data_IF_655411492632
#
_entry.id   IF_655411492632
#
_cell.length_a   1.000
_cell.length_b   1.000
_cell.length_c   1.000
_cell.angle_alpha   90.00
_cell.angle_beta   90.00
_cell.angle_gamma   90.00
#
_symmetry.space_group_name_H-M   'P 1'
#
loop_
_entity.id
_entity.type
_entity.pdbx_description
1 polymer ?
#
# COMPACT_ATOMS: atom_id res chain seq x y z
N UNK A 1 8.37 -4.97 16.75
CA UNK A 1 6.79 -5.10 17.60
C UNK A 1 6.03 -5.31 16.21
N UNK A 2 5.16 -6.27 16.15
CA UNK A 2 4.23 -6.86 14.81
C UNK A 2 2.92 -5.24 14.81
N UNK A 3 3.28 -4.38 13.88
CA UNK A 3 2.39 -2.96 13.76
C UNK A 3 0.86 -3.40 13.19
N UNK A 4 1.11 -4.77 12.62
CA UNK A 4 -0.17 -5.39 12.38
C UNK A 4 -0.35 -6.62 12.17
N UNK A 5 -1.73 -6.98 13.00
CA UNK A 5 -1.65 -8.83 13.08
C UNK A 5 -3.38 -9.06 12.53
N UNK A 6 -3.06 -10.03 11.80
CA UNK A 6 -4.09 -11.00 11.29
C UNK A 6 -4.74 -12.44 12.44
N UNK A 7 -5.66 -12.54 12.59
CA UNK A 7 -6.45 -14.09 13.32
C UNK A 7 -7.30 -14.36 12.97
N UNK A 8 -7.61 -15.19 11.70
CA UNK A 8 -8.90 -15.90 11.86
C UNK A 8 -9.27 -15.05 10.81
N UNK A 9 -8.65 -13.78 9.78
CA UNK A 9 -9.55 -13.20 9.20
C UNK A 9 -10.17 -13.98 7.97
N UNK A 10 -11.30 -13.59 7.45
CA UNK A 10 -12.81 -13.79 6.45
C UNK A 10 -12.64 -12.84 5.89
N UNK A 11 -12.65 -12.91 4.77
CA UNK A 11 -13.38 -11.59 3.80
C UNK A 11 -14.12 -12.01 2.50
N UNK A 12 -15.01 -11.51 2.43
CA UNK A 12 -15.90 -12.11 1.20
C UNK A 12 -16.41 -10.53 0.73
N UNK A 13 -16.36 -10.35 -0.75
CA UNK A 13 -17.57 -9.52 -1.68
C UNK A 13 -18.64 -10.24 -2.30
N UNK A 14 -19.68 -9.51 -1.75
CA UNK A 14 -21.04 -10.55 -1.65
C UNK A 14 -20.95 -11.47 -1.06
N UNK A 15 -21.72 -12.57 -2.09
CA UNK A 15 -21.66 -14.06 -1.06
C UNK A 15 -20.36 -14.77 -1.75
N UNK A 16 -19.29 -14.16 -2.35
CA UNK A 16 -18.00 -14.40 -2.68
C UNK A 16 -17.07 -14.49 -1.52
N UNK A 17 -16.27 -15.79 -0.52
CA UNK A 17 -15.40 -16.08 0.45
C UNK A 17 -13.71 -14.98 -1.17
N UNK A 18 -13.87 -14.05 -0.20
CA UNK A 18 -12.47 -13.54 -1.09
C UNK A 18 -11.25 -14.28 -0.42
N UNK A 19 -10.56 -14.15 1.03
CA UNK A 19 -10.10 -14.91 1.21
C UNK A 19 -10.87 -15.30 3.11
N UNK A 20 -10.18 -16.69 2.86
CA UNK A 20 -10.47 -17.26 4.56
C UNK A 20 -9.86 -17.40 5.66
N UNK A 21 -9.79 -17.81 6.59
CA UNK A 21 -8.60 -18.04 7.97
C UNK A 21 -7.18 -17.30 7.61
N UNK A 22 -7.26 -15.85 7.46
CA UNK A 22 -5.83 -15.55 7.41
C UNK A 22 -5.37 -15.54 8.70
N UNK A 23 -4.35 -15.63 9.22
CA UNK A 23 -3.18 -15.60 9.84
C UNK A 23 -2.12 -14.66 9.84
N UNK A 24 -1.74 -13.53 10.30
CA UNK A 24 -0.36 -13.69 9.97
C UNK A 24 0.24 -12.36 10.65
N UNK A 25 1.58 -11.90 10.74
CA UNK A 25 1.97 -10.90 11.52
C UNK A 25 2.98 -9.67 10.32
N UNK A 26 2.57 -8.51 10.44
CA UNK A 26 3.34 -7.30 10.00
C UNK A 26 4.06 -6.64 10.75
N UNK A 27 5.11 -6.88 10.60
CA UNK A 27 6.34 -5.98 11.59
C UNK A 27 6.38 -4.55 11.06
N UNK A 28 6.89 -4.10 12.58
CA UNK A 28 7.31 -2.53 12.33
C UNK A 28 8.42 -2.20 10.78
N UNK A 29 8.42 -1.28 10.46
CA UNK A 29 9.05 -0.87 9.10
C UNK A 29 9.20 -1.86 8.14
N UNK A 30 8.32 -2.80 7.88
CA UNK A 30 8.13 -3.83 7.08
C UNK A 30 7.54 -3.47 5.24
N UNK A 31 8.29 -3.52 4.51
CA UNK A 31 7.86 -2.98 2.99
C UNK A 31 7.02 -4.71 2.65
N UNK A 32 5.72 -4.44 2.48
CA UNK A 32 5.11 -6.09 2.32
C UNK A 32 4.02 -5.13 1.40
N UNK A 33 4.19 -5.61 -0.13
CA UNK A 33 3.65 -6.04 -1.76
C UNK A 33 2.83 -7.18 -1.48
N UNK A 34 1.50 -6.85 -1.53
CA UNK A 34 0.06 -7.17 -2.25
C UNK A 34 -0.29 -7.32 -3.85
N UNK A 35 0.26 -9.00 -4.34
CA UNK A 35 0.49 -9.39 -5.78
C UNK A 35 -0.63 -10.28 -5.84
N UNK A 36 -1.50 -10.02 -7.16
CA UNK A 36 -2.53 -10.47 -7.94
C UNK A 36 -3.45 -10.15 -9.25
N UNK A 37 -3.80 -11.40 -9.82
CA UNK A 37 -4.47 -10.62 -11.08
C UNK A 37 -5.45 -9.64 -11.02
N UNK A 38 -6.12 -8.59 -11.66
CA UNK A 38 -7.10 -7.96 -11.25
C UNK A 38 -8.45 -8.73 -11.05
N UNK A 39 -9.08 -8.00 -10.08
CA UNK A 39 -10.26 -8.77 -9.73
C UNK A 39 -10.15 -9.76 -9.23
N UNK A 40 -9.30 -10.39 -8.46
CA UNK A 40 -8.54 -11.66 -7.01
C UNK A 40 -9.49 -10.57 -5.84
N UNK A 41 -9.47 -9.18 -5.34
CA UNK A 41 -9.94 -8.80 -4.12
C UNK A 41 -8.88 -8.14 -3.49
N UNK A 42 -7.58 -8.10 -3.88
CA UNK A 42 -6.31 -6.98 -3.31
C UNK A 42 -7.29 -5.65 -2.86
N UNK A 43 -8.19 -5.49 -3.31
CA UNK A 43 -8.89 -3.99 -3.02
C UNK A 43 -9.56 -4.02 -1.85
N UNK A 44 -10.43 -5.24 -1.95
CA UNK A 44 -11.38 -5.50 -1.09
C UNK A 44 -10.72 -5.92 0.27
N UNK A 45 -9.71 -6.70 0.18
CA UNK A 45 -8.86 -6.98 1.35
C UNK A 45 -7.85 -6.23 1.88
N UNK A 46 -7.45 -5.10 1.19
CA UNK A 46 -6.58 -3.82 1.68
C UNK A 46 -7.75 -2.71 2.62
N UNK A 47 -8.76 -2.43 1.98
CA UNK A 47 -9.89 -1.66 2.02
C UNK A 47 -10.57 -2.73 3.85
N UNK A 48 -10.49 -3.62 4.08
CA UNK A 48 -10.59 -4.26 4.99
C UNK A 48 -10.06 -4.29 6.54
N UNK A 49 -8.36 -4.30 5.91
CA UNK A 49 -7.35 -4.00 6.60
C UNK A 49 -7.14 -2.65 7.07
N UNK A 50 -7.55 -1.77 6.37
CA UNK A 50 -7.55 -0.23 6.76
C UNK A 50 -9.03 -0.06 6.93
N UNK A 51 -9.67 -1.08 7.80
CA UNK A 51 -11.32 -0.57 8.41
C UNK A 51 -12.25 0.20 7.65
N UNK A 52 -11.79 0.23 6.15
CA UNK A 52 -13.12 1.05 5.82
C UNK A 52 -14.32 -0.02 4.34
N UNK A 53 -14.04 -1.10 5.46
CA UNK A 53 -14.74 -2.27 4.32
C UNK A 53 -14.61 -2.84 6.06
N UNK A 54 -16.09 -3.76 6.53
CA UNK A 54 -16.44 -4.47 7.20
C UNK A 54 -15.50 -6.33 7.01
N UNK A 55 -14.69 -6.60 7.97
CA UNK A 55 -14.73 -8.59 8.13
C UNK A 55 -15.76 -9.20 8.13
N UNK A 56 -15.85 -10.56 7.77
CA UNK A 56 -17.35 -11.19 7.96
C UNK A 56 -16.21 -11.75 9.20
N UNK A 57 -15.12 -12.26 9.44
CA UNK A 57 -15.10 -12.74 10.80
C UNK A 57 -13.20 -12.28 10.88
N UNK A 58 -13.28 -13.10 12.31
CA UNK A 58 -11.79 -12.79 12.27
C UNK A 58 -11.54 -11.24 13.27
N UNK A 59 -10.45 -11.37 13.49
CA UNK A 59 -9.71 -10.34 14.46
C UNK A 59 -8.15 -9.61 13.78
N UNK A 60 -8.50 -8.44 13.33
CA UNK A 60 -7.44 -7.53 12.74
C UNK A 60 -6.63 -6.45 13.98
N UNK A 61 -5.39 -6.70 14.61
CA UNK A 61 -4.86 -5.75 15.37
C UNK A 61 -3.67 -4.63 14.60
N UNK A 62 -4.38 -3.35 14.97
CA UNK A 62 -3.22 -2.24 14.57
C UNK A 62 -2.42 -2.13 15.98
N UNK A 63 -1.25 -2.21 16.12
CA UNK A 63 -0.56 -1.48 17.08
C UNK A 63 -0.97 -2.62 18.55
N UNK A 64 -1.31 -3.84 18.56
CA UNK A 64 -1.69 -4.59 19.57
C UNK A 64 -3.53 -4.55 20.35
N UNK A 65 -4.09 -3.36 19.21
CA UNK A 65 -4.98 -3.01 19.91
C UNK A 65 -6.47 -3.25 18.26
N UNK A 66 -7.40 -4.23 18.73
CA UNK A 66 -8.80 -4.61 17.69
C UNK A 66 -8.90 -3.39 16.94
N UNK A 67 -9.25 -3.32 15.34
CA UNK A 67 -9.74 -2.29 14.83
C UNK A 67 -11.62 -1.72 15.40
N UNK A 68 -11.96 -2.63 15.60
CA UNK A 68 -13.14 -2.72 16.40
C UNK A 68 -13.53 -1.84 17.09
N UNK A 69 -12.25 -1.19 17.96
CA UNK A 69 -12.29 -0.56 19.36
C UNK A 69 -11.68 0.49 18.90
N UNK A 70 -11.29 0.91 18.01
CA UNK A 70 -10.92 2.14 17.71
C UNK A 70 -12.81 3.07 17.30
N UNK A 71 -12.39 4.39 17.68
CA UNK A 71 -13.04 5.40 16.87
C UNK A 71 -12.71 6.05 15.70
N UNK A 72 -13.14 6.33 14.47
CA UNK A 72 -12.63 6.68 13.37
C UNK A 72 -11.79 7.85 13.84
N UNK A 73 -11.81 8.89 14.53
CA UNK A 73 -10.44 9.60 15.07
C UNK A 73 -9.64 8.85 15.33
N UNK A 74 -9.37 7.90 16.51
CA UNK A 74 -8.28 7.45 16.86
C UNK A 74 -7.45 6.38 15.67
N UNK A 75 -8.76 5.67 14.65
CA UNK A 75 -8.41 5.36 13.72
C UNK A 75 -7.28 5.65 12.34
N UNK A 76 -7.65 7.26 12.28
CA UNK A 76 -7.05 8.19 11.37
C UNK A 76 -5.56 8.52 12.17
N UNK A 77 -5.52 8.12 13.46
CA UNK A 77 -4.30 8.66 14.09
C UNK A 77 -3.29 7.18 13.72
N UNK A 78 -3.53 6.13 13.66
CA UNK A 78 -2.62 4.76 13.32
C UNK A 78 -2.63 4.07 12.09
N UNK A 79 -3.56 4.66 10.82
CA UNK A 79 -3.79 4.09 9.76
C UNK A 79 -4.23 5.28 8.64
N UNK A 80 -2.94 5.70 7.61
CA UNK A 80 -3.26 6.93 6.50
C UNK A 80 -3.61 5.53 5.27
N UNK A 81 -3.76 5.86 4.65
CA UNK A 81 -4.24 5.53 2.93
C UNK A 81 -4.37 6.12 1.49
N UNK A 82 -3.91 5.48 1.29
CA UNK A 82 -3.59 6.15 -0.11
C UNK A 82 -4.42 4.96 -1.41
N UNK A 83 -5.53 5.61 -2.17
CA UNK A 83 -6.11 5.24 -3.01
C UNK A 83 -5.94 5.26 -4.27
N UNK A 84 -6.18 4.22 -5.12
CA UNK A 84 -5.99 4.77 -7.05
C UNK A 84 -7.03 5.20 -7.64
N UNK A 85 -8.10 5.93 -6.89
CA UNK A 85 -8.97 6.98 -7.53
C UNK A 85 -8.20 8.09 -7.57
N UNK A 86 -8.59 9.17 -8.75
CA UNK A 86 -7.73 10.43 -9.33
C UNK A 86 -8.50 11.49 -8.11
N UNK A 87 -7.50 12.32 -7.35
CA UNK A 87 -8.17 12.89 -6.53
C UNK A 87 -8.11 14.44 -7.79
N UNK A 88 -9.32 14.63 -8.22
CA UNK A 88 -9.97 15.86 -9.18
C UNK A 88 -9.76 17.03 -8.02
N UNK A 89 -8.83 17.34 -7.35
CA UNK A 89 -8.67 19.03 -6.69
C UNK A 89 -7.97 19.88 -7.69
N UNK A 90 -8.77 21.03 -7.95
CA UNK A 90 -8.69 21.75 -8.97
C UNK A 90 -7.82 23.25 -8.55
N UNK A 91 -8.37 23.45 -7.31
CA UNK A 91 -8.23 24.84 -6.51
C UNK A 91 -7.28 24.83 -5.40
N UNK A 92 -6.02 23.62 -5.42
CA UNK A 92 -5.23 23.85 -4.20
C UNK A 92 -3.94 23.38 -4.27
N UNK A 93 -3.00 23.94 -3.63
CA UNK A 93 -1.42 23.79 -3.90
C UNK A 93 -0.97 22.19 -3.49
N UNK A 94 0.23 22.02 -3.92
CA UNK A 94 0.75 20.80 -3.14
C UNK A 94 0.47 21.08 -1.70
N UNK A 95 1.51 22.36 -1.25
CA UNK A 95 1.36 22.18 0.76
C UNK A 95 0.18 22.28 0.97
N UNK A 96 -1.30 23.14 0.52
CA UNK A 96 -2.34 22.86 0.87
C UNK A 96 -2.54 21.78 1.23
N UNK A 97 -2.36 20.58 0.16
CA UNK A 97 -2.94 18.99 0.00
C UNK A 97 -2.57 18.28 1.02
N UNK A 98 -1.27 18.20 0.97
CA UNK A 98 -0.16 17.50 1.98
C UNK A 98 -1.03 17.95 3.13
N UNK A 99 -1.18 19.24 3.76
CA UNK A 99 -2.03 20.14 4.84
C UNK A 99 -3.10 18.87 5.49
N UNK A 100 -3.98 18.48 4.77
CA UNK A 100 -5.15 18.11 4.71
C UNK A 100 -4.56 16.45 5.52
N UNK A 101 -3.77 16.37 5.36
CA UNK A 101 -2.84 14.76 6.37
C UNK A 101 -2.92 15.62 7.41
N UNK A 102 -3.08 16.11 8.04
CA UNK A 102 -3.07 17.18 9.62
C UNK A 102 -4.18 17.16 10.14
N UNK A 103 -5.46 16.72 9.13
CA UNK A 103 -6.73 16.73 9.31
C UNK A 103 -7.42 16.01 10.83
N UNK A 104 -6.53 14.90 11.46
CA UNK A 104 -6.74 14.36 12.69
C UNK A 104 -6.26 14.97 14.14
N UNK A 105 -5.78 15.76 13.94
CA UNK A 105 -4.44 16.90 14.85
C UNK A 105 -5.27 18.16 14.60
N UNK A 106 -6.36 18.55 13.92
CA UNK A 106 -6.48 20.43 13.67
C UNK A 106 -7.93 19.98 14.33
N UNK A 107 -8.25 21.54 14.36
CA UNK A 107 -9.37 21.72 14.99
C UNK A 107 -10.28 22.15 14.45
N UNK A 108 -11.68 22.39 14.19
CA UNK A 108 -12.92 22.12 13.85
C UNK A 108 -12.57 23.10 12.36
N UNK A 109 -12.00 23.74 12.15
CA UNK A 109 -11.51 25.08 11.26
C UNK A 109 -10.76 24.65 10.40
N UNK A 110 -9.51 23.53 10.77
CA UNK A 110 -8.15 23.10 9.84
C UNK A 110 -7.02 23.46 9.96
N UNK A 111 -7.20 25.00 10.96
CA UNK A 111 -6.23 25.62 11.21
C UNK A 111 -4.58 25.03 11.59
N UNK A 112 -3.58 24.82 10.95
CA UNK A 112 -2.30 24.33 10.59
C UNK A 112 -1.59 24.94 11.98
N UNK A 113 -1.37 24.38 12.58
CA UNK A 113 0.21 24.50 13.69
C UNK A 113 1.45 25.48 12.94
N UNK A 114 1.92 26.01 13.66
CA UNK A 114 3.73 25.98 13.36
C UNK A 114 4.77 24.20 13.34
N UNK A 115 4.21 23.45 14.07
CA UNK A 115 4.09 22.54 13.85
C UNK A 115 3.62 21.38 12.66
N UNK A 116 2.23 21.30 12.82
CA UNK A 116 1.82 20.78 11.51
C UNK A 116 2.49 21.18 10.14
N UNK A 117 2.69 22.83 9.91
CA UNK A 117 3.36 23.18 8.80
C UNK A 117 4.90 22.69 8.41
N UNK A 118 5.90 22.29 10.03
CA UNK A 118 6.89 21.91 9.59
C UNK A 118 6.94 20.42 9.58
N UNK A 119 5.60 19.76 9.93
CA UNK A 119 5.56 18.06 9.27
C UNK A 119 5.42 18.44 8.18
N UNK A 120 4.18 19.20 7.63
CA UNK A 120 3.88 19.14 6.08
C UNK A 120 5.32 19.17 5.02
N UNK A 121 5.95 20.21 5.16
CA UNK A 121 6.91 20.79 4.45
C UNK A 121 8.46 19.51 4.94
N UNK A 122 8.18 18.89 5.52
CA UNK A 122 9.14 17.67 5.70
C UNK A 122 8.67 16.39 5.34
N UNK A 123 7.57 16.16 5.20
CA UNK A 123 6.85 14.93 4.24
C UNK A 123 6.87 15.51 3.33
N UNK A 124 6.79 16.82 2.53
CA UNK A 124 7.40 16.82 0.97
C UNK A 124 8.63 17.13 0.31
N UNK A 125 9.74 17.73 1.35
CA UNK A 125 10.83 16.81 1.28
C UNK A 125 10.83 14.92 1.54
N UNK A 126 10.63 14.46 1.92
CA UNK A 126 11.04 12.97 2.16
C UNK A 126 10.49 12.51 0.92
N UNK A 127 9.51 12.84 0.10
CA UNK A 127 8.77 12.33 -1.47
C UNK A 127 9.89 13.18 -2.56
N UNK A 128 10.66 13.81 -2.29
CA UNK A 128 11.68 14.73 -2.91
C UNK A 128 10.94 15.36 -4.32
N UNK A 129 9.48 16.21 -3.32
CA UNK A 129 8.67 17.10 -4.18
C UNK A 129 8.49 17.97 -3.96
N UNK A 130 9.98 19.05 -3.09
CA UNK A 130 9.84 20.24 -2.44
C UNK A 130 9.98 21.31 -3.48
N UNK A 131 10.57 21.29 -4.86
CA UNK A 131 9.85 22.03 -5.65
C UNK A 131 8.89 22.86 -6.49
N UNK A 132 8.25 21.61 -5.84
CA UNK A 132 6.56 21.13 -6.41
C UNK A 132 5.54 22.44 -5.49
N UNK A 133 6.00 22.36 -4.20
CA UNK A 133 5.42 22.71 -3.03
C UNK A 133 4.50 23.85 -3.74
N UNK A 134 4.45 24.83 -3.86
CA UNK A 134 3.47 25.92 -3.95
C UNK A 134 2.85 25.96 -5.92
N UNK A 135 2.64 24.45 -6.64
CA UNK A 135 2.50 24.48 -7.66
C UNK A 135 0.83 23.80 -7.77
N UNK A 136 -0.16 23.87 -8.19
CA UNK A 136 -1.53 23.59 -8.38
C UNK A 136 -1.39 21.82 -8.54
N UNK A 137 -2.20 21.57 -7.81
CA UNK A 137 -2.26 19.74 -7.67
C UNK A 137 -2.80 19.97 -9.21
N UNK A 138 -3.79 20.38 -9.87
CA UNK A 138 -4.20 19.74 -11.24
C UNK A 138 -2.86 19.83 -12.70
N UNK A 139 -2.11 20.79 -11.82
CA UNK A 139 -1.06 20.55 -12.99
C UNK A 139 0.17 19.89 -13.27
N UNK A 140 0.29 18.78 -11.79
CA UNK A 140 0.93 17.87 -12.01
C UNK A 140 0.74 16.18 -12.82
N UNK A 141 2.11 16.12 -13.32
CA UNK A 141 2.13 14.73 -13.89
C UNK A 141 1.65 13.74 -13.14
N UNK A 142 0.97 12.70 -13.61
CA UNK A 142 0.61 11.30 -12.53
C UNK A 142 1.61 11.07 -11.79
N UNK A 143 3.23 10.75 -12.42
CA UNK A 143 3.91 10.39 -10.94
C UNK A 143 3.95 11.69 -9.96
N UNK A 144 4.48 13.03 -10.36
CA UNK A 144 4.56 13.98 -9.25
C UNK A 144 3.38 13.83 -8.51
N UNK A 145 2.09 14.00 -8.74
CA UNK A 145 1.04 13.63 -8.03
C UNK A 145 1.09 12.20 -7.43
N UNK A 146 1.24 11.80 -7.53
CA UNK A 146 1.45 10.12 -6.68
C UNK A 146 2.29 10.45 -5.44
N UNK A 147 3.40 11.31 -5.65
CA UNK A 147 4.38 11.24 -5.07
C UNK A 147 3.92 12.19 -3.87
N UNK A 148 3.04 13.52 -4.17
CA UNK A 148 2.15 14.45 -3.80
C UNK A 148 1.23 13.28 -2.34
N UNK A 149 0.63 12.59 -3.36
CA UNK A 149 -0.66 11.42 -2.29
C UNK A 149 0.44 11.17 -1.22
N UNK A 150 1.39 10.38 -1.30
CA UNK A 150 2.40 9.80 -0.55
C UNK A 150 2.78 10.64 0.38
N UNK A 151 2.92 11.95 0.38
CA UNK A 151 3.51 13.03 1.08
C UNK A 151 2.17 13.16 1.90
N UNK A 152 0.86 13.73 2.01
CA UNK A 152 0.09 13.75 2.40
C UNK A 152 -0.41 12.38 3.17
N UNK A 153 -0.35 11.45 2.89
CA UNK A 153 -0.35 9.93 3.57
C UNK A 153 0.95 10.24 5.32
N UNK A 154 2.03 10.50 4.93
CA UNK A 154 3.43 10.78 5.47
C UNK A 154 2.86 12.00 6.22
N UNK A 155 2.32 13.13 6.01
CA UNK A 155 2.07 13.71 7.16
C UNK A 155 0.89 13.62 7.87
N UNK A 156 0.27 12.52 7.74
CA UNK A 156 -0.74 12.13 8.93
C UNK A 156 0.10 11.07 10.35
N UNK A 157 1.26 11.08 10.17
CA UNK A 157 2.10 10.74 10.75
C UNK A 157 1.86 9.34 11.68
N UNK A 158 1.17 8.38 10.97
CA UNK A 158 0.25 7.45 11.25
C UNK A 158 1.75 6.27 11.12
N UNK A 159 1.66 5.15 11.99
CA UNK A 159 2.89 3.94 11.74
C UNK A 159 1.79 3.21 10.86
N UNK A 160 1.43 3.21 9.97
CA UNK A 160 0.73 1.99 9.02
C UNK A 160 0.34 2.60 7.66
N UNK A 161 0.84 2.78 6.67
CA UNK A 161 0.31 3.06 5.63
C UNK A 161 -0.02 2.06 4.47
N UNK A 162 -1.29 2.29 4.01
CA UNK A 162 -2.08 1.52 2.87
C UNK A 162 -1.99 2.09 2.09
N UNK A 163 -1.22 1.34 0.73
CA UNK A 163 -1.91 2.24 -0.38
C UNK A 163 -1.90 1.44 -1.80
N UNK A 164 -3.08 1.54 -2.18
CA UNK A 164 -4.18 0.89 -3.26
C UNK A 164 -3.34 0.67 -4.61
N UNK A 165 -3.11 -0.07 -5.05
CA UNK A 165 -2.46 0.17 -6.92
C UNK A 165 -1.32 1.64 -6.96
N UNK A 166 -0.67 1.75 -5.71
CA UNK A 166 0.19 3.49 -5.93
C UNK A 166 1.07 3.54 -7.62
N UNK A 167 1.04 2.35 -8.16
CA UNK A 167 1.66 2.79 -9.23
C UNK A 167 0.75 2.48 -10.71
N UNK A 168 -0.22 2.16 -10.63
CA UNK A 168 -1.06 2.43 -11.43
C UNK A 168 -1.49 4.36 -12.53
N UNK A 169 -1.69 3.30 -13.84
CA UNK A 169 -1.61 4.48 -14.45
C UNK A 169 0.10 5.42 -15.20
N UNK A 170 1.24 4.72 -14.48
CA UNK A 170 2.61 5.18 -14.47
C UNK A 170 3.37 4.29 -15.67
N UNK A 171 4.35 5.30 -16.17
CA UNK A 171 4.89 4.35 -17.05
C UNK A 171 6.04 3.63 -16.23
N UNK A 172 6.91 2.92 -16.67
CA UNK A 172 7.86 1.84 -16.06
C UNK A 172 8.48 2.67 -15.39
N UNK A 173 9.55 3.38 -15.56
CA UNK A 173 10.38 4.37 -14.88
C UNK A 173 10.00 5.21 -13.35
N UNK A 174 8.55 5.71 -14.14
CA UNK A 174 7.71 6.33 -12.48
C UNK A 174 7.48 5.20 -11.75
N UNK A 175 6.90 3.84 -12.40
CA UNK A 175 6.53 2.92 -11.74
C UNK A 175 7.88 2.34 -10.54
N UNK A 176 9.21 2.50 -10.91
CA UNK A 176 10.21 2.13 -9.86
C UNK A 176 10.51 3.02 -9.09
N UNK A 177 10.28 4.05 -9.71
CA UNK A 177 10.78 5.61 -8.80
C UNK A 177 10.10 5.60 -7.05
N UNK A 178 8.54 5.11 -7.71
CA UNK A 178 7.69 5.35 -6.38
C UNK A 178 7.81 3.65 -5.74
N UNK A 179 8.11 2.67 -6.18
CA UNK A 179 8.20 1.37 -5.00
C UNK A 179 9.84 2.10 -5.08
N UNK A 180 10.69 2.38 -5.24
CA UNK A 180 11.96 2.41 -4.41
C UNK A 180 11.85 3.59 -3.19
N UNK A 181 10.79 4.81 -4.06
CA UNK A 181 10.31 5.64 -2.72
C UNK A 181 10.09 4.87 -1.65
N UNK A 182 8.77 3.83 -1.57
CA UNK A 182 8.29 3.75 -0.88
C UNK A 182 9.03 2.92 0.38
N UNK A 183 9.60 1.60 -0.85
CA UNK A 183 10.77 0.50 0.48
C UNK A 183 11.72 1.81 1.18
N UNK A 184 12.26 2.85 0.71
CA UNK A 184 12.86 3.63 1.41
C UNK A 184 12.54 4.61 2.60
N UNK A 185 10.98 5.10 2.59
CA UNK A 185 10.50 5.16 3.40
C UNK A 185 10.02 4.55 4.44
N UNK A 186 9.71 3.10 4.24
CA UNK A 186 9.75 2.02 5.05
C UNK A 186 10.56 2.25 5.92
N UNK A 187 11.89 2.26 5.58
CA UNK A 187 13.18 1.97 6.25
C UNK A 187 13.72 3.17 7.04
N UNK A 188 13.75 4.48 6.36
CA UNK A 188 13.87 6.05 6.87
C UNK A 188 12.94 6.53 8.17
N UNK A 189 11.82 6.18 8.10
CA UNK A 189 10.73 6.38 9.00
C UNK A 189 10.25 5.28 9.88
N UNK A 190 10.59 4.35 9.77
CA UNK A 190 10.04 3.04 10.28
C UNK A 190 8.58 2.52 10.71
N UNK A 191 8.47 3.52 9.63
CA UNK A 191 6.52 2.98 9.03
C UNK A 191 6.07 1.54 8.54
N UNK A 192 5.68 1.04 8.55
CA UNK A 192 4.72 -0.43 8.07
C UNK A 192 4.52 0.12 7.00
N UNK A 193 4.97 -0.17 5.45
CA UNK A 193 4.39 0.52 4.40
C UNK A 193 3.74 -1.15 3.43
N UNK A 194 2.21 -1.17 3.24
CA UNK A 194 1.36 -2.15 2.86
C UNK A 194 0.66 -1.77 1.53
N UNK A 195 1.04 -2.19 0.10
CA UNK A 195 0.80 -1.86 -0.99
C UNK A 195 -0.09 -2.76 -1.67
N UNK A 196 -0.59 -2.56 -2.38
CA UNK A 196 -1.21 -3.47 -3.76
C UNK A 196 -0.59 -3.26 -4.86
N UNK A 197 -0.63 -4.05 -5.88
CA UNK A 197 -0.18 -4.03 -7.36
C UNK A 197 -0.30 -5.34 -8.04
N UNK A 198 0.05 -5.02 -9.61
CA UNK A 198 -0.24 -6.32 -10.11
C UNK A 198 1.12 -6.61 -10.81
N UNK A 199 1.67 -5.62 -10.26
CA UNK A 199 3.43 -5.50 -10.74
C UNK A 199 4.33 -6.80 -10.01
N UNK A 200 4.22 -7.99 -10.27
CA UNK A 200 4.87 -8.86 -9.44
C UNK A 200 6.69 -8.71 -9.77
N UNK A 201 6.69 -8.46 -11.10
CA UNK A 201 8.17 -8.02 -10.68
C UNK A 201 9.07 -7.44 -10.59
N UNK A 202 8.56 -5.73 -10.51
CA UNK A 202 8.67 -5.14 -9.45
C UNK A 202 8.52 -5.35 -8.09
N UNK A 203 7.60 -6.04 -7.41
CA UNK A 203 7.53 -6.68 -6.46
C UNK A 203 8.28 -7.84 -5.78
N UNK A 204 8.82 -8.48 -6.61
CA UNK A 204 9.92 -9.60 -6.45
C UNK A 204 11.73 -8.81 -6.01
N UNK A 205 11.63 -7.99 -6.82
CA UNK A 205 12.97 -7.35 -6.76
C UNK A 205 13.01 -6.02 -5.47
N UNK A 206 11.72 -5.69 -4.89
CA UNK A 206 12.00 -4.23 -3.81
C UNK A 206 11.43 -4.94 -2.38
N UNK A 207 10.15 -5.58 -2.45
CA UNK A 207 9.41 -5.85 -1.63
C UNK A 207 10.66 -6.83 -0.49
N UNK A 208 9.97 -6.90 1.19
CA UNK A 208 10.24 -7.69 1.88
C UNK A 208 9.65 -8.90 1.82
N UNK A 209 8.57 -8.79 2.08
CA UNK A 209 7.44 -9.96 1.94
C UNK A 209 6.46 -9.46 1.02
N UNK A 210 5.74 -10.79 0.07
CA UNK A 210 5.25 -10.43 -0.93
C UNK A 210 4.27 -11.38 -0.10
N UNK A 211 2.57 -10.78 -0.59
CA UNK A 211 1.70 -11.71 -0.20
C UNK A 211 0.92 -11.58 -1.70
N UNK A 212 0.65 -12.83 -2.35
CA UNK A 212 -0.07 -13.51 -3.67
C UNK A 212 -0.73 -13.91 -3.44
N UNK A 213 -2.41 -13.45 -4.15
CA UNK A 213 -3.47 -14.14 -3.95
C UNK A 213 -3.64 -14.53 -5.56
N UNK A 214 -4.49 -15.77 -5.42
CA UNK A 214 -4.83 -16.28 -6.52
C UNK A 214 -5.79 -16.80 -6.36
N UNK A 215 -6.96 -16.60 -7.33
CA UNK A 215 -8.24 -17.81 -7.04
C UNK A 215 -8.53 -18.54 -6.44
N UNK A 216 -7.60 -19.49 -7.06
CA UNK A 216 -7.65 -20.98 -7.10
C UNK A 216 -7.08 -21.66 -5.68
N UNK A 217 -5.51 -21.09 -5.31
CA UNK A 217 -5.09 -21.27 -4.09
C UNK A 217 -4.71 -20.78 -2.93
N UNK A 218 -5.68 -19.24 -2.97
CA UNK A 218 -5.89 -18.56 -1.83
C UNK A 218 -4.51 -17.66 -1.93
N UNK A 219 -4.22 -17.08 -0.76
CA UNK A 219 -3.47 -16.40 -0.13
C UNK A 219 -1.95 -17.40 0.19
N UNK A 220 -1.08 -17.12 -0.33
CA UNK A 220 0.51 -17.24 -0.54
C UNK A 220 1.14 -16.41 -0.12
N UNK A 221 2.28 -16.48 0.98
CA UNK A 221 2.96 -14.88 1.83
C UNK A 221 4.47 -15.84 1.85
N UNK A 222 5.35 -14.91 1.65
CA UNK A 222 7.21 -15.46 1.89
C UNK A 222 7.76 -14.20 1.63
N UNK A 223 8.70 -14.27 1.43
CA UNK A 223 10.15 -13.29 1.28
C UNK A 223 10.00 -13.69 0.02
N UNK A 224 10.64 -12.53 -1.59
CA UNK A 224 10.92 -13.14 -2.23
C UNK A 224 11.49 -14.61 -2.82
N UNK A 225 12.50 -14.60 -2.21
CA UNK A 225 13.72 -15.67 -2.57
C UNK A 225 12.66 -17.14 -2.14
N UNK A 226 11.94 -17.41 -0.44
CA UNK A 226 11.20 -18.23 -0.44
C UNK A 226 10.18 -18.60 -1.46
N UNK A 227 9.69 -17.59 -2.00
CA UNK A 227 8.26 -17.83 -3.28
C UNK A 227 9.03 -18.67 -4.18
N UNK A 228 10.52 -18.09 -4.50
CA UNK A 228 11.01 -18.20 -5.67
C UNK A 228 11.36 -19.74 -5.11
N UNK A 229 11.90 -20.07 -4.59
CA UNK A 229 12.53 -21.31 -3.99
C UNK A 229 11.46 -22.14 -3.79
N UNK A 230 10.38 -22.06 -2.89
CA UNK A 230 9.40 -23.05 -2.92
C UNK A 230 8.15 -23.50 -4.32
N UNK A 231 8.92 -22.73 -5.47
CA UNK A 231 7.57 -23.12 -6.13
C UNK A 231 6.33 -21.94 -6.33
N UNK A 232 5.94 -21.39 -5.65
CA UNK A 232 5.15 -20.77 -5.66
C UNK A 232 5.17 -19.81 -6.67
N UNK A 233 5.78 -19.15 -6.93
CA UNK A 233 5.81 -18.21 -8.35
C UNK A 233 5.43 -19.16 -9.53
N UNK A 234 6.22 -20.31 -10.04
CA UNK A 234 5.80 -21.52 -10.97
C UNK A 234 4.17 -21.88 -10.95
N UNK A 235 3.47 -21.97 -9.46
CA UNK A 235 2.58 -22.60 -9.86
C UNK A 235 1.23 -21.81 -10.10
N UNK A 236 1.57 -19.94 -9.50
CA UNK A 236 0.85 -18.69 -9.93
C UNK A 236 1.10 -18.45 -11.51
N UNK A 237 1.83 -18.97 -11.90
CA UNK A 237 1.59 -18.84 -13.30
C UNK A 237 1.74 -20.05 -14.56
N UNK A 238 1.65 -21.16 -13.87
CA UNK A 238 1.24 -22.38 -14.85
C UNK A 238 0.37 -22.55 -15.66
N UNK A 239 -0.70 -21.54 -14.75
CA UNK A 239 -1.90 -21.67 -16.35
C UNK A 239 -1.75 -20.84 -17.34
N UNK A 240 -1.00 -19.69 -17.07
CA UNK A 240 -0.80 -18.58 -18.71
C UNK A 240 0.07 -18.73 -19.53
N UNK A 241 0.70 -20.11 -19.42
CA UNK A 241 1.80 -20.27 -20.58
C UNK A 241 2.92 -19.83 -19.90
N UNK A 242 3.14 -19.42 -19.24
CA UNK A 242 4.31 -18.42 -18.33
C UNK A 242 4.70 -19.45 -17.27
N UNK A 243 6.59 -19.26 -17.72
CA UNK A 243 7.27 -20.10 -16.67
C UNK A 243 8.05 -19.40 -16.16
N UNK A 244 8.01 -19.43 -15.15
CA UNK A 244 9.46 -18.43 -13.79
C UNK A 244 10.62 -19.85 -14.05
N UNK A 245 11.58 -18.92 -14.62
CA UNK A 245 13.05 -19.37 -14.72
C UNK A 245 13.78 -18.97 -13.36
N UNK A 246 14.03 -19.97 -12.48
CA UNK A 246 14.54 -20.20 -11.36
C UNK A 246 16.05 -19.58 -11.22
N UNK A 247 16.66 -19.74 -12.29
CA UNK A 247 18.02 -19.08 -11.57
C UNK A 247 18.41 -17.77 -12.52
N UNK A 248 17.29 -17.24 -13.52
CA UNK A 248 17.51 -15.80 -13.97
C UNK A 248 16.53 -14.62 -13.33
N UNK A 249 15.88 -15.84 -12.59
CA UNK A 249 14.56 -14.94 -11.17
C UNK A 249 13.58 -14.14 -12.86
N UNK A 250 13.30 -14.64 -13.95
CA UNK A 250 13.17 -13.98 -14.98
C UNK A 250 11.40 -14.67 -15.24
N UNK A 251 10.58 -14.02 -15.80
CA UNK A 251 9.33 -14.58 -16.62
C UNK A 251 9.52 -14.88 -18.32
N UNK A 252 9.20 -16.40 -18.41
CA UNK A 252 9.28 -16.92 -19.83
C UNK A 252 8.07 -16.91 -20.46
N UNK A 253 7.36 -16.30 -21.45
CA UNK A 253 6.50 -16.80 -22.12
C UNK A 253 6.58 -17.80 -22.86
N UNK A 254 5.98 -18.78 -23.05
CA UNK A 254 5.84 -19.96 -24.11
C UNK A 254 5.06 -19.75 -25.18
N UNK A 255 6.39 -20.12 -26.36
CA UNK A 255 5.37 -19.41 -27.50
C UNK A 255 4.53 -20.59 -27.80
N UNK A 256 3.11 -20.54 -27.99
CA UNK A 256 2.34 -20.99 -29.15
C UNK A 256 2.29 -20.94 -30.46
N UNK A 257 2.55 -22.28 -30.50
CA UNK A 257 2.61 -22.25 -32.35
C UNK A 257 1.71 -23.06 -32.82
#
# INVERSE_FOLDING_TARGET
MASVQLRNVTKAWGDVVVSKDINLDIHEGEFVVFVGPSGCGKSTLLRTLSAFQPKISGHIFIQGKDISDYTDSDLSTVISVVLTEKCDVRNMTVTELVGLGRSPYTNFWGTLTKDDRRIVEHSIELVRAGELKDRMVHTLSDGERQKVMIAKALAQETPVIFLDEPTAFLDFPSKVEIMQLLHRLSRETGKTIFLSTHDLELALQIADKIWMMDKTNGLTIGTPEDLSLNGSLSGFFARKGITFDRETGLFRVENVH
#
